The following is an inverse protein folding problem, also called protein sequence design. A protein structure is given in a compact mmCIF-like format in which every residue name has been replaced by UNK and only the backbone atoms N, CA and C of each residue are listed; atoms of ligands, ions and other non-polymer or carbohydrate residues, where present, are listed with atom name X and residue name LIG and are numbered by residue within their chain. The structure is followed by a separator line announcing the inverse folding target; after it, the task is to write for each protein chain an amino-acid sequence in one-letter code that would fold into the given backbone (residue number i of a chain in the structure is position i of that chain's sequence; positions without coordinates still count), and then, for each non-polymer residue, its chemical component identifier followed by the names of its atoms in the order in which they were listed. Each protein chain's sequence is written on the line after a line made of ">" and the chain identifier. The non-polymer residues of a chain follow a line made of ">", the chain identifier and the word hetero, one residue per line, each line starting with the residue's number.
data_IF_026456300360
#
_entry.id   IF_026456300360
#
_cell.length_a   1.000
_cell.length_b   1.000
_cell.length_c   1.000
_cell.angle_alpha   90.00
_cell.angle_beta   90.00
_cell.angle_gamma   90.00
#
_symmetry.space_group_name_H-M   'P 1'
#
loop_
_entity.id
_entity.type
_entity.pdbx_description
1 polymer ?
#
# COMPACT_ATOMS: atom_id res chain seq x y z
N UNK A 1 -12.10 5.91 -22.43
CA UNK A 1 -11.64 5.06 -20.89
C UNK A 1 -10.40 4.21 -21.67
N UNK A 2 -10.36 3.85 -23.11
CA UNK A 2 -9.09 3.80 -23.92
C UNK A 2 -7.80 5.04 -24.33
N UNK A 3 -8.30 5.92 -24.74
CA UNK A 3 -7.87 7.37 -24.90
C UNK A 3 -7.35 7.74 -23.71
N UNK A 4 -8.02 7.90 -22.54
CA UNK A 4 -7.26 8.21 -20.88
C UNK A 4 -6.27 6.87 -20.81
N UNK A 5 -5.92 6.00 -20.91
CA UNK A 5 -5.23 5.09 -20.61
C UNK A 5 -4.30 5.28 -21.56
N UNK A 6 -3.98 5.23 -22.62
CA UNK A 6 -3.17 5.75 -23.61
C UNK A 6 -2.27 6.69 -23.71
N UNK A 7 -3.38 8.03 -22.76
CA UNK A 7 -2.64 9.23 -22.96
C UNK A 7 -1.61 9.04 -21.28
N UNK A 8 -2.42 8.79 -20.34
CA UNK A 8 -2.02 8.38 -19.19
C UNK A 8 -0.26 7.87 -19.33
N UNK A 9 -0.72 6.45 -19.81
CA UNK A 9 0.69 5.48 -20.19
C UNK A 9 1.76 6.45 -21.06
N UNK A 10 1.54 7.36 -21.69
CA UNK A 10 2.29 8.13 -22.72
C UNK A 10 2.81 8.73 -21.58
N UNK A 11 1.83 9.82 -21.04
CA UNK A 11 2.37 10.87 -19.92
C UNK A 11 3.71 9.69 -18.74
N UNK A 12 3.39 8.79 -18.59
CA UNK A 12 3.84 8.16 -17.19
C UNK A 12 5.43 7.85 -18.61
N UNK A 13 5.42 7.06 -19.14
CA UNK A 13 6.72 6.91 -19.55
C UNK A 13 7.54 7.98 -20.37
N UNK A 14 6.83 9.21 -20.77
CA UNK A 14 7.77 10.43 -20.43
C UNK A 14 8.33 11.07 -19.38
N UNK A 15 7.22 10.82 -18.27
CA UNK A 15 8.21 11.55 -16.91
C UNK A 15 9.61 10.59 -16.63
N UNK A 16 8.93 9.19 -16.93
CA UNK A 16 9.69 8.33 -16.12
C UNK A 16 11.33 8.41 -16.84
N UNK A 17 11.13 9.09 -18.04
CA UNK A 17 12.50 9.11 -19.69
C UNK A 17 13.25 10.39 -18.93
N UNK A 18 12.45 11.72 -18.08
CA UNK A 18 12.89 12.77 -18.16
C UNK A 18 13.32 13.01 -16.43
N UNK A 19 12.93 11.83 -15.99
CA UNK A 19 13.81 11.30 -14.14
C UNK A 19 14.97 10.67 -14.26
N UNK A 20 15.07 9.71 -14.86
CA UNK A 20 16.27 8.97 -15.01
C UNK A 20 16.34 7.57 -15.98
N UNK A 21 17.57 6.81 -16.53
CA UNK A 21 17.62 6.14 -17.26
C UNK A 21 17.04 4.52 -16.16
N UNK A 22 16.99 4.19 -15.11
CA UNK A 22 16.39 3.33 -14.37
C UNK A 22 14.90 3.58 -13.73
N UNK A 23 14.27 5.03 -14.10
CA UNK A 23 12.81 4.90 -14.14
C UNK A 23 12.28 4.50 -15.75
N UNK A 24 12.90 4.81 -16.69
CA UNK A 24 12.51 4.72 -17.79
C UNK A 24 12.89 3.08 -18.21
N UNK A 25 13.43 2.04 -18.09
CA UNK A 25 13.79 0.63 -18.21
C UNK A 25 12.67 0.12 -16.80
N UNK A 26 12.15 0.70 -15.79
CA UNK A 26 11.11 0.22 -15.26
C UNK A 26 10.02 0.59 -15.49
N UNK A 27 9.73 1.70 -16.26
CA UNK A 27 7.94 2.20 -16.83
C UNK A 27 7.04 0.94 -17.09
N UNK A 28 7.69 0.16 -17.95
CA UNK A 28 7.29 -0.87 -19.14
C UNK A 28 6.50 -1.93 -17.83
N UNK A 29 7.34 -2.03 -16.55
CA UNK A 29 7.03 -2.95 -15.83
C UNK A 29 5.91 -2.57 -14.27
N UNK A 30 6.13 -0.98 -14.48
CA UNK A 30 5.34 -0.45 -13.55
C UNK A 30 4.06 -0.78 -14.58
N UNK A 31 3.99 -0.37 -15.94
CA UNK A 31 2.74 -0.43 -16.26
C UNK A 31 1.69 -1.96 -16.49
N UNK A 32 2.66 -2.86 -16.80
CA UNK A 32 2.30 -4.27 -16.84
C UNK A 32 1.55 -4.76 -15.38
N UNK A 33 1.92 -4.54 -14.43
CA UNK A 33 1.51 -4.63 -12.93
C UNK A 33 0.08 -3.66 -12.86
N UNK A 34 0.41 -2.52 -13.40
CA UNK A 34 -1.18 -1.67 -13.22
C UNK A 34 -2.18 -2.33 -14.10
N UNK A 35 -2.01 -2.56 -15.30
CA UNK A 35 -2.78 -3.02 -16.59
C UNK A 35 -3.08 -4.41 -15.83
N UNK A 36 -2.29 -4.96 -15.20
CA UNK A 36 -2.73 -6.74 -14.86
C UNK A 36 -3.68 -6.84 -13.75
N UNK A 37 -3.59 -5.78 -12.65
CA UNK A 37 -4.15 -6.21 -11.52
C UNK A 37 -5.31 -6.41 -11.45
N UNK A 38 -6.04 -5.81 -12.13
CA UNK A 38 -7.74 -5.73 -11.86
C UNK A 38 -8.46 -6.74 -12.82
N UNK A 39 -7.50 -7.20 -13.50
CA UNK A 39 -7.80 -8.74 -14.12
C UNK A 39 -7.94 -9.96 -13.10
N UNK A 40 -6.64 -10.06 -12.15
CA UNK A 40 -5.94 -11.02 -11.69
C UNK A 40 -7.49 -11.80 -10.32
N UNK A 41 -8.38 -11.32 -10.27
CA UNK A 41 -9.42 -11.88 -9.31
C UNK A 41 -10.33 -12.87 -10.40
N UNK A 42 -9.46 -13.26 -11.81
CA UNK A 42 -10.44 -14.34 -12.94
C UNK A 42 -9.33 -14.79 -12.73
N UNK A 43 -8.57 -15.65 -12.06
CA UNK A 43 -7.63 -16.51 -12.11
C UNK A 43 -6.92 -16.77 -10.82
N UNK A 44 -7.11 -15.91 -9.84
CA UNK A 44 -6.38 -16.16 -8.50
C UNK A 44 -7.16 -14.61 -7.28
N UNK A 45 -7.23 -16.06 -6.07
CA UNK A 45 -7.90 -15.18 -5.18
C UNK A 45 -6.97 -14.33 -4.26
N UNK A 46 -5.47 -14.20 -4.66
CA UNK A 46 -4.25 -13.53 -4.30
C UNK A 46 -4.53 -11.21 -4.90
N UNK A 47 -5.81 -11.42 -5.23
CA UNK A 47 -5.74 -10.27 -6.31
C UNK A 47 -5.46 -8.74 -5.12
N UNK A 48 -5.65 -8.90 -4.05
CA UNK A 48 -5.68 -8.18 -3.08
C UNK A 48 -3.96 -7.36 -2.82
N UNK A 49 -2.86 -8.63 -2.84
CA UNK A 49 -1.41 -8.62 -3.23
C UNK A 49 -1.54 -8.12 -4.17
N UNK A 50 -1.51 -8.35 -5.25
CA UNK A 50 -0.98 -7.74 -6.56
C UNK A 50 -1.83 -6.09 -6.85
N UNK A 51 -2.88 -5.62 -6.36
CA UNK A 51 -3.93 -4.64 -5.89
C UNK A 51 -2.59 -3.81 -4.63
N UNK A 52 -1.69 -4.76 -3.77
CA UNK A 52 -1.11 -3.47 -2.65
C UNK A 52 -0.06 -3.79 -3.53
N UNK A 53 1.07 -4.79 -4.60
CA UNK A 53 1.60 -4.53 -5.29
C UNK A 53 2.05 -3.15 -6.36
N UNK A 54 0.62 -2.82 -6.64
CA UNK A 54 0.63 -2.00 -7.99
C UNK A 54 0.99 -0.41 -7.21
N UNK A 55 0.41 -0.48 -5.90
CA UNK A 55 0.10 0.99 -5.06
C UNK A 55 1.75 0.89 -4.29
N UNK A 56 2.67 -0.46 -3.98
CA UNK A 56 3.60 -0.24 -3.49
C UNK A 56 4.48 0.31 -4.29
N UNK A 57 4.30 0.16 -5.54
CA UNK A 57 5.48 1.08 -6.54
C UNK A 57 5.65 2.44 -6.56
N UNK A 58 4.41 3.37 -5.73
CA UNK A 58 4.58 4.44 -5.89
C UNK A 58 5.74 5.04 -5.32
N UNK A 59 6.03 4.60 -3.98
CA UNK A 59 7.11 4.77 -2.76
C UNK A 59 8.47 3.96 -3.69
N UNK A 60 8.77 3.40 -4.11
CA UNK A 60 9.80 2.69 -4.79
C UNK A 60 10.29 3.68 -6.03
N UNK A 61 9.01 3.67 -6.55
CA UNK A 61 9.34 4.43 -8.24
C UNK A 61 9.47 5.90 -7.50
N UNK A 62 9.00 7.29 -6.14
CA UNK A 62 9.80 8.02 -5.94
C UNK A 62 11.01 8.26 -5.92
N UNK A 63 11.46 7.14 -4.97
CA UNK A 63 12.79 6.75 -4.43
C UNK A 63 13.82 6.37 -5.30
N UNK A 64 13.55 6.01 -6.43
CA UNK A 64 14.63 5.53 -7.61
C UNK A 64 14.39 7.36 -8.45
N UNK A 65 13.58 7.94 -8.61
CA UNK A 65 13.00 9.14 -9.61
C UNK A 65 14.29 10.18 -8.55
N UNK A 66 14.12 10.14 -7.48
CA UNK A 66 15.18 11.05 -6.55
C UNK A 66 17.13 10.25 -6.76
N UNK A 67 17.16 9.10 -6.63
CA UNK A 67 18.20 8.95 -6.25
C UNK A 67 18.65 7.82 -7.34
N UNK A 68 17.95 7.34 -8.36
CA UNK A 68 19.00 6.77 -9.89
C UNK A 68 19.55 5.45 -9.25
N UNK A 69 19.03 4.40 -7.98
CA UNK A 69 19.01 3.41 -7.51
C UNK A 69 18.48 2.42 -6.49
N UNK A 70 18.34 1.72 -5.97
CA UNK A 70 18.01 0.72 -5.35
C UNK A 70 18.28 0.53 -4.23
N UNK A 71 17.78 1.20 -2.89
CA UNK A 71 18.15 0.80 -1.04
C UNK A 71 17.10 0.29 -0.77
N UNK A 72 17.54 0.00 0.51
CA UNK A 72 16.86 -1.31 1.39
C UNK A 72 15.19 -0.32 2.10
N UNK A 73 15.31 1.14 2.62
CA UNK A 73 14.40 1.73 3.07
C UNK A 73 13.27 1.56 2.31
N UNK A 74 13.24 1.79 0.81
CA UNK A 74 12.14 2.20 -0.08
C UNK A 74 11.75 0.94 -0.25
N UNK A 75 12.11 0.11 -0.17
CA UNK A 75 11.76 -1.44 -0.55
C UNK A 75 10.68 -2.01 0.71
N UNK A 76 11.68 -1.62 2.12
CA UNK A 76 10.86 -2.05 3.21
C UNK A 76 9.46 -0.94 3.91
N UNK A 77 9.58 0.35 2.92
CA UNK A 77 8.44 0.97 2.94
C UNK A 77 7.22 0.48 2.00
N UNK A 78 8.09 0.18 0.99
CA UNK A 78 6.84 -0.75 -0.55
C UNK A 78 6.52 -1.81 0.20
N UNK A 79 6.91 -2.40 1.04
CA UNK A 79 6.09 -3.97 1.51
C UNK A 79 5.72 -3.67 2.74
N UNK A 80 5.56 -2.47 3.53
CA UNK A 80 4.41 -1.71 4.91
C UNK A 80 2.94 -1.38 3.98
N UNK A 81 3.68 -0.74 2.36
CA UNK A 81 2.43 -0.16 1.58
C UNK A 81 1.46 -1.47 1.27
N UNK A 82 2.04 -2.20 0.33
CA UNK A 82 1.49 -3.55 0.02
C UNK A 82 0.73 -4.38 1.38
N UNK A 83 1.36 -4.44 2.01
CA UNK A 83 0.68 -5.27 3.23
C UNK A 83 -0.47 -4.62 4.00
N UNK A 84 -0.45 -3.46 3.64
CA UNK A 84 -1.11 -2.27 4.58
C UNK A 84 -2.89 -2.15 3.65
N UNK A 85 -2.38 -1.85 2.43
CA UNK A 85 -3.42 -1.93 1.20
C UNK A 85 -3.75 -3.50 0.92
N UNK A 86 -3.41 -4.46 1.11
CA UNK A 86 -4.10 -5.49 0.73
C UNK A 86 -4.55 -5.99 2.04
N UNK A 87 -4.58 -5.37 3.01
CA UNK A 87 -5.61 -5.71 4.33
C UNK A 87 -6.40 -4.77 3.98
N UNK A 88 -6.44 -3.57 3.65
CA UNK A 88 -7.99 -3.01 3.54
C UNK A 88 -8.90 -3.44 2.49
N UNK A 89 -8.10 -3.58 1.31
CA UNK A 89 -8.92 -3.99 0.23
C UNK A 89 -9.34 -5.19 0.29
N UNK A 90 -8.97 -6.55 1.12
CA UNK A 90 -9.27 -7.55 1.64
C UNK A 90 -10.45 -7.00 2.73
N UNK A 91 -10.42 -6.36 3.67
CA UNK A 91 -11.85 -5.81 4.44
C UNK A 91 -13.10 -5.30 3.29
N UNK A 92 -12.71 -4.25 2.28
CA UNK A 92 -13.89 -4.10 1.53
C UNK A 92 -14.46 -4.91 0.49
N UNK A 93 -13.61 -6.21 0.06
CA UNK A 93 -13.62 -7.14 -0.49
C UNK A 93 -14.95 -7.97 -0.03
N UNK A 94 -15.30 -8.24 1.36
CA UNK A 94 -16.00 -8.95 2.30
C UNK A 94 -17.38 -8.37 1.88
N UNK A 95 -17.68 -6.94 1.31
CA UNK A 95 -18.96 -6.61 0.97
C UNK A 95 -19.30 -7.43 -0.33
N UNK A 96 -18.07 -7.66 -1.49
CA UNK A 96 -18.43 -7.98 -2.29
C UNK A 96 -18.65 -9.61 -2.65
N UNK A 97 -18.73 -10.38 -1.29
CA UNK A 97 -18.50 -11.75 -1.19
C UNK A 97 -19.85 -12.26 -1.69
N UNK A 98 -20.86 -12.21 -1.74
CA UNK A 98 -22.12 -12.81 -3.13
C UNK A 98 -22.09 -12.65 -3.98
N UNK A 99 -22.24 -11.13 -4.44
CA UNK A 99 -21.88 -11.27 -5.61
C UNK A 99 -20.29 -11.62 -6.06
N UNK A 100 -19.27 -12.00 -5.55
CA UNK A 100 -17.81 -12.30 -6.16
C UNK A 100 -17.89 -14.03 -6.18
N UNK A 101 -19.06 -14.63 -5.72
CA UNK A 101 -19.48 -16.07 -5.72
C UNK A 101 -20.81 -16.52 -6.66
N UNK A 102 -21.11 -15.06 -7.02
CA UNK A 102 -22.46 -15.49 -8.11
C UNK A 102 -21.88 -15.22 -9.69
N UNK A 103 -20.52 -14.83 -9.59
CA UNK A 103 -20.31 -14.07 -10.62
C UNK A 103 -18.95 -15.23 -11.42
N UNK A 104 -18.49 -15.60 -9.98
CA UNK A 104 -16.93 -17.14 -10.04
C UNK A 104 -16.35 -16.34 -10.27
N UNK A 105 -16.10 -15.14 -9.20
CA UNK A 105 -14.70 -14.24 -9.28
C UNK A 105 -13.87 -15.06 -7.94
N UNK A 106 -12.40 -15.10 -8.31
CA UNK A 106 -11.87 -15.42 -6.84
C UNK A 106 -11.29 -14.19 -6.14
N UNK A 107 -12.12 -14.48 -4.98
CA UNK A 107 -11.24 -13.14 -4.22
C UNK A 107 -11.00 -14.17 -2.99
N UNK A 108 -10.38 -13.46 -2.03
CA UNK A 108 -10.08 -14.14 -0.23
C UNK A 108 -11.43 -14.18 0.52
N UNK A 109 -12.23 -13.16 0.61
CA UNK A 109 -13.70 -13.72 0.99
C UNK A 109 -14.38 -15.58 0.81
N UNK A 110 -14.67 -15.60 -0.87
CA UNK A 110 -15.01 -16.43 -1.85
C UNK A 110 -14.37 -17.86 -1.15
N UNK A 111 -12.86 -17.90 -1.17
CA UNK A 111 -11.69 -18.70 -0.83
C UNK A 111 -12.27 -19.30 0.59
N UNK A 112 -12.05 -18.58 1.53
CA UNK A 112 -11.64 -18.45 2.82
C UNK A 112 -12.65 -18.29 3.56
N UNK A 113 -14.30 -17.50 3.36
CA UNK A 113 -14.89 -17.03 3.97
C UNK A 113 -14.61 -15.62 4.34
N UNK A 114 -15.43 -14.52 5.26
CA UNK A 114 -15.70 -13.84 5.96
C UNK A 114 -14.78 -13.79 7.03
N UNK A 115 -14.96 -14.72 7.82
CA UNK A 115 -14.25 -15.05 9.50
C UNK A 115 -12.86 -15.35 8.84
N UNK A 116 -12.28 -16.12 7.50
CA UNK A 116 -10.74 -16.69 7.12
C UNK A 116 -10.54 -14.88 6.65
N UNK A 117 -10.95 -14.29 5.52
CA UNK A 117 -10.68 -13.01 5.02
C UNK A 117 -10.42 -11.75 6.13
N UNK A 118 -11.49 -11.47 7.28
CA UNK A 118 -11.08 -10.93 8.36
C UNK A 118 -9.48 -11.18 9.01
N UNK A 119 -9.42 -12.42 9.24
CA UNK A 119 -8.11 -12.99 9.74
C UNK A 119 -7.10 -12.88 8.99
N UNK A 120 -7.26 -13.09 7.62
CA UNK A 120 -6.06 -12.54 6.52
C UNK A 120 -5.47 -11.03 7.05
N UNK A 121 -6.26 -10.19 6.99
CA UNK A 121 -6.53 -8.98 6.75
C UNK A 121 -6.12 -8.16 8.18
N UNK A 122 -5.98 -8.86 9.04
CA UNK A 122 -5.69 -8.83 10.63
C UNK A 122 -3.77 -8.99 10.14
N UNK A 123 -3.25 -10.36 9.59
CA UNK A 123 -2.27 -10.78 9.63
C UNK A 123 -1.51 -9.86 8.89
N UNK A 124 -2.06 -9.09 7.34
CA UNK A 124 -1.00 -8.34 6.86
C UNK A 124 -1.19 -6.85 7.26
N UNK A 125 -2.11 -6.37 8.21
CA UNK A 125 -1.90 -5.46 9.00
C UNK A 125 -1.00 -5.26 10.22
N UNK A 126 -0.61 -6.25 10.66
CA UNK A 126 0.41 -6.81 11.82
C UNK A 126 1.93 -6.51 10.80
N UNK A 127 1.77 -7.28 9.54
CA UNK A 127 3.09 -7.31 8.73
C UNK A 127 3.07 -5.40 8.71
N UNK A 128 2.24 -4.62 7.70
CA UNK A 128 2.50 -3.64 7.61
C UNK A 128 2.93 -2.80 8.67
N UNK A 129 2.22 -2.74 10.08
CA UNK A 129 3.05 -2.04 11.35
C UNK A 129 4.32 -3.00 11.48
N UNK A 130 4.84 -4.05 11.63
CA UNK A 130 5.76 -4.74 11.36
C UNK A 130 7.13 -3.86 10.55
N UNK A 131 6.92 -3.75 9.04
CA UNK A 131 7.17 -3.32 8.04
C UNK A 131 7.60 -1.45 8.09
N UNK A 132 6.46 -0.93 8.58
CA UNK A 132 6.59 0.26 9.07
C UNK A 132 7.53 0.55 10.49
N UNK A 133 7.91 -0.02 11.60
CA UNK A 133 8.94 -0.45 12.45
C UNK A 133 10.39 -0.20 11.87
N UNK A 134 10.33 -1.50 11.01
CA UNK A 134 11.37 -1.95 10.24
C UNK A 134 11.43 -0.48 9.33
N UNK A 135 11.05 0.33 8.55
CA UNK A 135 11.14 1.58 7.72
C UNK A 135 12.07 2.65 8.52
N UNK A 136 11.47 3.06 10.31
CA UNK A 136 11.76 3.71 11.14
C UNK A 136 13.18 3.02 11.52
N UNK A 137 13.92 1.82 11.90
CA UNK A 137 15.22 1.13 11.94
C UNK A 137 15.96 1.37 10.67
N UNK A 138 15.52 1.10 9.32
CA UNK A 138 16.55 1.41 8.07
C UNK A 138 16.86 2.51 7.94
N UNK A 139 15.86 3.68 8.17
CA UNK A 139 16.20 5.31 7.59
C UNK A 139 16.43 5.90 9.02
N UNK A 140 16.74 5.34 10.00
CA UNK A 140 17.15 5.58 11.56
C UNK A 140 16.12 7.13 11.59
N UNK A 141 15.03 6.84 11.74
CA UNK A 141 13.65 7.96 11.80
C UNK A 141 13.73 7.30 13.47
N UNK A 142 13.23 8.96 14.37
CA UNK A 142 13.52 9.36 15.45
C UNK A 142 12.00 8.56 16.33
N UNK A 143 11.84 9.62 17.65
CA UNK A 143 10.56 9.09 18.13
C UNK A 143 9.41 9.55 17.53
N UNK A 144 9.42 10.88 17.27
CA UNK A 144 8.32 11.90 16.14
C UNK A 144 7.62 10.32 15.37
N UNK A 145 8.63 9.43 14.18
CA UNK A 145 8.08 8.72 13.69
C UNK A 145 7.08 7.73 14.44
N UNK A 146 8.11 6.99 15.30
CA UNK A 146 6.98 5.85 15.70
C UNK A 146 5.82 6.05 16.66
N UNK A 147 5.85 7.42 17.06
CA UNK A 147 4.50 7.81 17.79
C UNK A 147 3.48 8.00 16.39
N UNK A 148 3.95 7.91 15.35
CA UNK A 148 2.65 8.09 13.97
C UNK A 148 2.69 6.39 14.02
N UNK A 149 3.44 5.66 14.10
CA UNK A 149 3.60 4.02 13.99
C UNK A 149 2.52 3.67 15.07
N UNK A 150 2.54 4.11 16.08
CA UNK A 150 1.75 3.55 17.33
C UNK A 150 0.06 3.97 17.29
N UNK A 151 0.05 5.19 16.93
CA UNK A 151 -1.11 6.15 16.39
C UNK A 151 -1.73 5.18 15.38
N UNK A 152 -0.88 4.94 13.64
CA UNK A 152 -1.80 4.15 12.55
C UNK A 152 -1.79 2.69 13.21
N UNK A 153 -1.48 2.13 14.09
CA UNK A 153 -1.42 0.67 14.84
C UNK A 153 -2.82 0.61 15.00
N UNK A 154 -2.97 1.53 16.53
CA UNK A 154 -4.32 2.13 16.96
C UNK A 154 -5.74 2.25 15.78
N UNK A 155 -5.50 3.09 14.82
CA UNK A 155 -6.27 3.28 13.70
C UNK A 155 -6.67 1.86 13.49
N UNK A 156 -5.71 0.96 12.54
CA UNK A 156 -6.17 -0.08 11.93
C UNK A 156 -6.76 -1.10 12.81
N UNK A 157 -6.10 -1.49 14.47
CA UNK A 157 -6.59 -1.93 15.19
C UNK A 157 -8.62 -1.69 15.81
N UNK A 158 -8.65 -0.27 15.64
CA UNK A 158 -10.04 -0.06 15.30
C UNK A 158 -11.20 -0.48 13.97
N UNK A 159 -10.20 -0.27 13.42
CA UNK A 159 -10.98 -0.46 11.55
C UNK A 159 -11.35 -2.34 11.31
N UNK A 160 -10.52 -2.76 12.43
CA UNK A 160 -11.08 -4.03 12.46
C UNK A 160 -11.62 -4.40 13.28
N UNK A 161 -12.29 -3.49 14.42
CA UNK A 161 -13.50 -3.71 15.16
C UNK A 161 -14.49 -3.36 15.08
N UNK A 162 -14.66 -2.43 13.79
CA UNK A 162 -15.75 -1.88 12.94
C UNK A 162 -16.34 -2.51 11.70
N UNK A 163 -15.56 -3.70 11.41
CA UNK A 163 -16.22 -4.41 10.51
C UNK A 163 -15.78 -6.18 10.89
N UNK A 164 -16.66 -7.04 11.52
CA UNK A 164 -17.08 -8.15 11.79
C UNK A 164 -18.07 -9.37 10.92
N UNK A 165 -17.37 -10.22 11.12
CA UNK A 165 -18.05 -11.42 9.84
C UNK A 165 -19.82 -11.16 9.63
N UNK A 166 -20.54 -10.69 11.39
CA UNK A 166 -22.10 -10.58 11.51
C UNK A 166 -22.35 -9.32 10.67
N UNK A 167 -21.44 -8.31 11.02
CA UNK A 167 -22.13 -7.22 10.82
C UNK A 167 -20.82 -6.38 9.87
N UNK A 168 -20.91 -6.45 8.73
CA UNK A 168 -20.10 -5.39 7.40
C UNK A 168 -21.12 -3.82 7.14
N UNK A 169 -21.92 -3.89 7.83
CA UNK A 169 -22.80 -2.18 7.43
C UNK A 169 -21.86 -0.91 7.93
N UNK A 170 -20.72 -1.30 9.06
CA UNK A 170 -19.74 -0.13 8.82
C UNK A 170 -18.11 0.14 8.01
N UNK A 171 -18.19 -1.12 6.89
CA UNK A 171 -17.23 -1.71 6.27
C UNK A 171 -16.55 -0.01 5.84
N UNK A 172 -17.51 0.38 5.00
CA UNK A 172 -17.40 1.78 4.01
C UNK A 172 -16.44 3.04 5.18
N UNK A 173 -16.79 3.05 6.47
CA UNK A 173 -16.28 3.72 7.40
C UNK A 173 -14.54 3.18 7.57
N UNK A 174 -14.81 1.85 8.03
CA UNK A 174 -13.52 1.33 8.21
C UNK A 174 -13.10 1.39 7.01
N UNK A 175 -13.18 1.33 5.91
CA UNK A 175 -12.06 1.44 4.62
C UNK A 175 -11.53 2.90 4.44
N UNK A 176 -12.71 3.97 4.13
CA UNK A 176 -12.46 4.95 3.74
C UNK A 176 -12.27 6.19 4.24
N UNK A 177 -12.66 6.37 5.77
CA UNK A 177 -12.11 7.32 6.59
C UNK A 177 -11.03 6.65 7.62
N UNK A 178 -10.79 5.19 8.03
CA UNK A 178 -9.61 4.96 8.57
C UNK A 178 -8.56 4.74 7.64
N UNK A 179 -8.46 4.58 6.94
CA UNK A 179 -7.24 4.27 5.86
C UNK A 179 -7.15 6.22 5.06
N UNK A 180 -8.03 7.08 5.08
CA UNK A 180 -7.33 8.32 4.49
C UNK A 180 -6.48 9.02 5.96
N UNK A 181 -7.06 8.67 7.20
CA UNK A 181 -6.12 8.74 8.51
C UNK A 181 -4.73 8.34 8.59
N UNK A 182 -5.16 7.17 7.95
CA UNK A 182 -3.55 6.31 7.88
C UNK A 182 -2.80 6.84 7.18
N UNK A 183 -3.31 7.36 5.58
CA UNK A 183 -2.13 7.79 4.59
C UNK A 183 -1.48 8.87 5.35
N UNK A 184 -2.39 9.90 5.98
CA UNK A 184 -2.34 11.39 6.30
C UNK A 184 -0.88 11.23 7.25
N UNK A 185 -1.49 10.34 8.26
CA UNK A 185 -0.38 10.08 9.39
C UNK A 185 1.03 9.39 8.68
N UNK A 186 0.88 8.53 7.89
CA UNK A 186 1.91 7.93 7.28
C UNK A 186 2.75 8.56 6.09
N UNK A 187 2.30 9.95 6.45
CA UNK A 187 3.18 10.63 5.24
C UNK A 187 3.55 11.89 6.53
N UNK A 188 2.95 12.41 7.22
CA UNK A 188 2.91 13.28 8.23
C UNK A 188 4.25 12.91 9.26
N UNK A 189 4.08 12.49 10.00
CA UNK A 189 5.02 11.94 11.09
C UNK A 189 6.16 11.30 10.56
N UNK A 190 6.58 10.35 9.53
CA UNK A 190 8.03 11.00 8.99
C UNK A 190 8.69 11.92 8.45
N UNK A 191 7.20 12.93 7.87
CA UNK A 191 8.19 14.42 7.55
C UNK A 191 8.28 15.02 8.66
N UNK A 192 7.56 14.70 10.13
CA UNK A 192 7.85 15.97 11.17
C UNK A 192 9.19 15.61 11.64
N UNK A 193 9.31 14.21 11.78
CA UNK A 193 10.57 13.68 12.52
C UNK A 193 11.91 14.10 11.43
N UNK A 194 11.92 13.78 10.21
CA UNK A 194 12.89 14.27 9.28
C UNK A 194 13.16 15.84 9.20
N UNK A 195 11.95 16.72 9.55
CA UNK A 195 12.12 17.97 9.87
C UNK A 195 12.39 18.55 11.32
N UNK A 196 12.35 18.00 12.33
CA UNK A 196 12.69 18.38 13.61
C UNK A 196 13.66 17.23 14.16
N UNK A 197 13.70 16.29 14.23
CA UNK A 197 14.57 15.49 14.46
C UNK A 197 15.77 14.89 13.30
N UNK A 198 16.00 15.05 12.28
CA UNK A 198 16.89 14.85 10.96
C UNK A 198 17.76 15.09 11.50
N UNK A 199 18.92 13.65 11.72
CA UNK A 199 20.63 14.53 12.01
C UNK A 199 20.97 14.88 10.16
N UNK A 200 20.93 15.78 10.04
CA UNK A 200 21.78 16.59 8.74
C UNK A 200 22.97 15.88 7.98
N UNK A 201 23.55 14.69 8.93
CA UNK A 201 24.54 14.14 8.18
C UNK A 201 24.50 12.89 7.47
N UNK A 202 22.97 12.62 7.46
CA UNK A 202 23.11 11.38 6.46
C UNK A 202 22.64 11.90 5.32
N UNK A 203 23.83 11.41 4.64
CA UNK A 203 24.37 11.93 2.87
C UNK A 203 22.66 11.66 1.97
N UNK A 204 22.05 10.83 2.30
CA UNK A 204 21.01 10.36 1.43
C UNK A 204 19.59 11.11 1.59
N UNK A 205 19.37 11.76 3.01
CA UNK A 205 18.36 12.22 3.43
C UNK A 205 18.29 14.14 2.93
N UNK A 206 19.03 14.46 2.43
CA UNK A 206 19.63 16.22 1.79
C UNK A 206 20.88 15.11 1.10
N UNK A 207 20.79 15.73 -0.54
CA UNK A 207 21.40 15.77 -1.03
C UNK A 207 22.38 17.18 -1.33
#
# INVERSE_FOLDING_TARGET
>A
VVLFVVLSSVVLVLAAWQLNRLCLLLSPVALAIVFTYSYTKRFTWASHLVLGMALALAPLGAWIAVTGRFDLPPVILGLAVMSWVAGFDILYSCQDHDFDQIAGLHSIPVRFGLAGALRLARFLHLLAVFFMIGLGVSAGLQVVYYVGVAGIAGLLLYEHRLATPQDLTQVNTAFMTMNSLVSVAFFVFPLADLLWMGDASKEWILP
#
